data_IF_639218525229
#
_entry.id   IF_639218525229
#
_cell.length_a   1.000
_cell.length_b   1.000
_cell.length_c   1.000
_cell.angle_alpha   90.00
_cell.angle_beta   90.00
_cell.angle_gamma   90.00
#
_symmetry.space_group_name_H-M   'P 1'
#
loop_
_entity.id
_entity.type
_entity.pdbx_description
1 polymer ?
#
# COMPACT_ATOMS: atom_id res chain seq x y z
N UNK A 1 20.59 -9.01 -3.60
CA UNK A 1 20.07 -8.50 -5.33
C UNK A 1 18.41 -7.87 -4.39
N UNK A 2 18.64 -7.08 -5.32
CA UNK A 2 17.20 -5.85 -5.47
C UNK A 2 16.08 -6.48 -6.60
N UNK A 3 14.92 -6.41 -6.37
CA UNK A 3 14.13 -6.14 -7.25
C UNK A 3 14.07 -5.24 -7.94
N UNK A 4 13.35 -4.00 -7.76
CA UNK A 4 13.37 -2.33 -7.92
C UNK A 4 14.21 -1.55 -7.10
N UNK A 5 15.43 -1.18 -8.03
CA UNK A 5 16.64 -0.56 -7.33
C UNK A 5 16.34 1.10 -8.29
N UNK A 6 15.86 2.13 -7.73
CA UNK A 6 16.07 3.80 -7.74
C UNK A 6 16.73 4.61 -7.13
N UNK A 7 18.03 4.90 -7.70
CA UNK A 7 19.16 6.03 -6.91
C UNK A 7 19.51 7.14 -7.46
N UNK A 8 19.30 8.16 -6.75
CA UNK A 8 19.81 9.44 -7.24
C UNK A 8 18.39 10.29 -8.07
N UNK A 9 18.40 11.71 -7.98
CA UNK A 9 17.70 12.41 -8.84
C UNK A 9 16.32 12.38 -8.51
N UNK A 10 15.48 13.36 -9.22
CA UNK A 10 14.34 13.39 -9.08
C UNK A 10 13.26 11.90 -9.32
N UNK A 11 12.78 10.97 -7.95
CA UNK A 11 12.46 9.45 -8.30
C UNK A 11 10.88 10.07 -8.39
N UNK A 12 10.36 9.59 -9.55
CA UNK A 12 8.81 9.19 -9.47
C UNK A 12 8.44 8.04 -9.85
N UNK A 13 7.48 7.24 -9.40
CA UNK A 13 6.93 6.01 -9.36
C UNK A 13 6.08 6.19 -9.28
N UNK A 14 5.46 5.39 -10.54
CA UNK A 14 3.75 5.27 -11.12
C UNK A 14 3.41 4.21 -11.34
N UNK A 15 2.08 3.23 -11.05
CA UNK A 15 1.56 1.99 -11.56
C UNK A 15 2.81 0.89 -12.16
N UNK A 16 3.55 0.95 -10.98
CA UNK A 16 4.40 -0.36 -10.73
C UNK A 16 4.08 -1.22 -10.21
N UNK A 17 3.77 -2.66 -10.45
CA UNK A 17 3.33 -3.63 -10.14
C UNK A 17 4.48 -4.92 -9.94
N UNK A 18 4.76 -5.26 -8.83
CA UNK A 18 6.03 -6.28 -8.40
C UNK A 18 4.93 -7.38 -7.30
N UNK A 19 5.15 -8.35 -7.85
CA UNK A 19 4.80 -9.77 -7.29
C UNK A 19 5.33 -11.03 -7.96
N UNK A 20 5.19 -11.83 -7.06
CA UNK A 20 5.95 -13.23 -6.95
C UNK A 20 7.02 -13.42 -6.97
N UNK A 21 7.90 -12.41 -6.59
CA UNK A 21 9.26 -11.82 -6.92
C UNK A 21 10.24 -12.62 -5.17
N UNK A 22 11.52 -13.36 -5.70
CA UNK A 22 12.37 -13.45 -4.44
C UNK A 22 13.62 -12.46 -4.42
N UNK A 23 13.79 -11.81 -3.10
CA UNK A 23 15.24 -11.04 -3.06
C UNK A 23 15.96 -11.53 -2.11
N UNK A 24 17.35 -11.10 -1.80
CA UNK A 24 17.85 -11.41 -0.73
C UNK A 24 17.84 -9.76 -0.04
N UNK A 25 17.89 -8.93 -0.77
CA UNK A 25 17.71 -7.51 0.09
C UNK A 25 16.27 -7.43 0.09
N UNK A 26 16.32 -6.38 -1.01
CA UNK A 26 14.39 -5.90 -1.28
C UNK A 26 13.77 -6.22 -2.37
N UNK A 27 12.42 -7.09 -1.84
CA UNK A 27 11.36 -7.69 -2.67
C UNK A 27 10.44 -6.81 -3.75
N UNK A 28 10.19 -6.11 -3.21
CA UNK A 28 9.48 -4.79 -3.23
C UNK A 28 10.15 -3.49 -4.15
N UNK A 29 11.07 -2.43 -3.63
CA UNK A 29 11.29 -1.21 -4.18
C UNK A 29 12.40 -0.68 -2.94
N UNK A 30 13.66 -0.16 -3.66
CA UNK A 30 14.54 0.34 -2.72
C UNK A 30 14.45 1.82 -3.56
N UNK A 31 14.53 2.87 -2.62
CA UNK A 31 14.78 4.33 -3.05
C UNK A 31 15.86 4.96 -2.33
N UNK A 32 17.05 5.97 -2.94
CA UNK A 32 17.67 6.30 -2.29
C UNK A 32 18.06 7.60 -2.75
N UNK A 33 18.64 8.26 -1.74
CA UNK A 33 18.94 10.03 -2.30
C UNK A 33 18.05 10.62 -3.22
N UNK A 34 16.83 10.56 -2.87
CA UNK A 34 16.06 11.94 -4.02
C UNK A 34 16.58 13.05 -3.99
N UNK A 35 17.07 14.00 -4.87
CA UNK A 35 17.08 15.51 -4.78
C UNK A 35 16.09 16.29 -4.59
N UNK A 36 14.37 15.61 -4.43
CA UNK A 36 13.50 16.48 -4.13
C UNK A 36 12.52 15.27 -3.46
N UNK A 37 11.28 16.10 -3.57
CA UNK A 37 10.06 15.03 -3.02
C UNK A 37 9.95 13.69 -4.57
N UNK A 38 9.81 12.49 -3.67
CA UNK A 38 9.87 11.69 -3.75
C UNK A 38 8.70 10.58 -4.08
N UNK A 39 7.70 10.16 -5.37
CA UNK A 39 6.24 9.85 -4.85
C UNK A 39 6.05 8.16 -5.72
N UNK A 40 5.68 8.02 -4.81
CA UNK A 40 5.16 6.62 -5.46
C UNK A 40 3.52 6.27 -5.26
N UNK A 41 3.09 6.50 -6.50
CA UNK A 41 1.74 6.37 -6.64
C UNK A 41 1.34 5.33 -7.15
N UNK A 42 0.35 4.69 -6.83
CA UNK A 42 -0.93 3.82 -7.58
C UNK A 42 -0.29 2.44 -7.87
N UNK A 43 0.24 2.18 -6.73
CA UNK A 43 1.78 0.80 -7.01
C UNK A 43 1.61 -0.38 -6.14
N UNK A 44 1.74 -1.54 -6.72
CA UNK A 44 1.59 -3.12 -5.45
C UNK A 44 3.01 -3.40 -5.35
N UNK A 45 3.00 -4.03 -4.10
CA UNK A 45 4.16 -4.55 -4.11
C UNK A 45 3.35 -5.82 -3.43
N UNK A 46 3.44 -7.20 -3.73
CA UNK A 46 2.72 -8.36 -3.89
C UNK A 46 2.74 -9.43 -3.93
N UNK A 47 2.88 -10.19 -2.69
CA UNK A 47 2.95 -11.92 -2.87
C UNK A 47 4.75 -11.92 -2.77
N UNK A 48 5.40 -11.07 -2.51
CA UNK A 48 7.13 -11.20 -2.71
C UNK A 48 7.76 -11.60 -1.30
N UNK A 49 8.94 -12.14 -1.34
CA UNK A 49 9.46 -13.18 -0.54
C UNK A 49 11.33 -12.27 -0.43
N UNK A 50 11.46 -11.94 0.68
CA UNK A 50 13.15 -11.40 1.19
C UNK A 50 13.09 -11.70 2.15
N UNK A 51 14.73 -11.74 2.07
CA UNK A 51 15.43 -12.29 2.77
C UNK A 51 15.49 -11.15 4.23
N UNK A 52 15.28 -10.07 3.30
CA UNK A 52 15.84 -8.64 4.66
C UNK A 52 14.36 -7.74 4.64
N UNK A 53 14.08 -6.68 3.39
CA UNK A 53 13.01 -6.01 3.66
C UNK A 53 11.88 -6.24 2.14
N UNK A 54 10.95 -5.28 2.67
CA UNK A 54 10.12 -5.10 1.15
C UNK A 54 9.84 -4.15 0.98
N UNK A 55 10.25 -3.14 1.55
CA UNK A 55 10.31 -1.53 0.88
C UNK A 55 11.36 -0.52 1.83
N UNK A 56 12.34 0.03 0.93
CA UNK A 56 13.68 0.24 1.66
C UNK A 56 14.20 1.82 1.34
N UNK A 57 13.82 3.00 2.16
CA UNK A 57 14.11 4.15 1.93
C UNK A 57 14.97 4.79 2.22
N UNK A 58 16.06 5.60 1.73
CA UNK A 58 17.08 5.70 2.21
C UNK A 58 17.24 7.52 1.93
N UNK A 59 17.88 8.54 2.93
CA UNK A 59 18.27 9.86 2.80
C UNK A 59 17.31 10.49 2.04
N UNK A 60 15.91 10.85 2.23
CA UNK A 60 15.21 11.61 1.17
C UNK A 60 14.04 11.85 2.27
N UNK A 61 12.82 12.62 1.28
CA UNK A 61 11.41 12.73 1.57
C UNK A 61 10.54 12.19 0.28
N UNK A 62 9.62 11.12 0.92
CA UNK A 62 9.06 10.25 0.12
C UNK A 62 7.53 10.55 0.44
N UNK A 63 6.86 10.06 -0.15
CA UNK A 63 5.14 10.28 -0.43
C UNK A 63 4.58 8.95 -0.95
N UNK A 64 4.13 7.91 0.14
CA UNK A 64 3.27 6.47 -0.66
C UNK A 64 2.21 7.00 -0.93
N UNK A 65 1.10 7.16 -2.16
CA UNK A 65 -0.67 7.74 -2.04
C UNK A 65 -0.69 6.51 -3.10
N UNK A 66 -1.79 5.65 -2.70
CA UNK A 66 -3.38 4.89 -3.56
C UNK A 66 -1.70 3.09 -3.80
N UNK A 67 -1.34 2.96 -2.66
CA UNK A 67 -0.41 1.60 -2.99
C UNK A 67 -0.90 0.73 -1.77
N UNK A 68 -0.31 -0.49 -2.51
CA UNK A 68 -0.80 -1.61 -2.02
C UNK A 68 0.46 -2.43 -1.45
N UNK A 69 0.59 -3.08 -0.51
CA UNK A 69 2.15 -3.75 -0.10
C UNK A 69 1.00 -5.38 1.04
N UNK A 70 1.14 -6.28 -0.08
CA UNK A 70 -0.17 -7.12 0.33
C UNK A 70 0.96 -8.72 0.46
N UNK A 71 0.44 -9.46 1.30
CA UNK A 71 0.72 -10.81 1.76
C UNK A 71 2.54 -10.90 1.57
N UNK A 72 3.39 -9.95 1.93
CA UNK A 72 4.90 -10.33 1.56
C UNK A 72 5.45 -11.06 2.81
N UNK A 73 5.90 -12.09 2.56
CA UNK A 73 7.15 -12.20 3.87
C UNK A 73 8.68 -11.62 3.77
N UNK A 74 8.95 -11.27 5.17
CA UNK A 74 10.75 -10.97 5.14
C UNK A 74 11.31 -11.99 6.34
N UNK A 75 12.24 -12.55 5.61
CA UNK A 75 13.02 -14.13 6.46
C UNK A 75 13.41 -13.93 7.78
N UNK A 76 14.88 -13.48 7.94
CA UNK A 76 15.65 -12.68 8.15
C UNK A 76 15.98 -11.60 9.82
N UNK A 77 15.10 -10.60 8.92
CA UNK A 77 15.55 -8.96 9.62
C UNK A 77 14.62 -8.84 10.27
N UNK A 78 14.39 -8.13 11.46
CA UNK A 78 13.73 -7.10 12.22
C UNK A 78 13.61 -6.46 12.05
N UNK A 79 14.27 -5.73 10.65
CA UNK A 79 13.69 -3.76 10.48
C UNK A 79 12.19 -4.21 9.64
N UNK A 80 11.67 -5.13 9.50
CA UNK A 80 10.47 -4.91 8.73
C UNK A 80 9.96 -4.83 7.77
N UNK A 81 8.51 -5.09 7.31
CA UNK A 81 7.97 -4.37 6.22
C UNK A 81 8.60 -3.83 5.64
N UNK A 82 8.38 -1.98 6.33
CA UNK A 82 8.59 -0.85 5.53
C UNK A 82 9.81 -0.36 6.41
N UNK A 83 10.99 -0.19 5.66
CA UNK A 83 12.15 0.35 6.25
C UNK A 83 12.43 1.41 5.83
N UNK A 84 12.91 2.55 6.83
CA UNK A 84 13.34 3.92 6.51
C UNK A 84 14.14 4.28 7.49
N UNK A 85 15.59 4.86 7.01
CA UNK A 85 16.47 5.76 7.26
C UNK A 85 16.49 7.26 6.71
N UNK A 86 17.36 8.32 7.90
CA UNK A 86 17.45 9.23 7.55
C UNK A 86 16.16 10.44 6.55
N UNK A 87 14.86 9.76 7.08
CA UNK A 87 13.85 10.18 5.67
C UNK A 87 13.37 10.81 6.30
N UNK A 88 12.08 11.27 5.45
CA UNK A 88 10.74 11.90 6.09
C UNK A 88 9.71 11.48 4.97
N UNK A 89 9.02 10.45 5.57
CA UNK A 89 8.14 9.69 4.82
C UNK A 89 6.09 10.01 4.94
N UNK A 90 5.89 10.06 3.57
CA UNK A 90 4.23 10.16 4.27
C UNK A 90 3.84 8.96 3.20
N UNK A 91 2.64 8.23 4.22
CA UNK A 91 2.12 7.30 3.73
C UNK A 91 0.10 7.62 3.96
N UNK A 92 0.00 7.98 2.70
CA UNK A 92 -1.50 7.90 2.90
C UNK A 92 -2.43 7.51 1.64
N UNK A 93 -4.10 7.14 2.36
CA UNK A 93 -4.44 6.09 1.44
C UNK A 93 -3.57 4.89 1.05
N UNK A 94 -3.21 4.01 1.60
CA UNK A 94 -2.37 2.76 1.41
C UNK A 94 -2.71 1.88 2.04
N UNK A 95 -3.03 0.26 1.55
CA UNK A 95 -2.92 -1.15 2.29
C UNK A 95 -1.24 -1.53 2.42
N UNK A 96 -1.42 -2.09 3.76
CA UNK A 96 -0.26 -2.95 4.74
C UNK A 96 -0.92 -4.00 5.00
N UNK A 97 -1.24 -4.86 4.47
CA UNK A 97 -1.89 -5.90 4.35
C UNK A 97 -1.45 -7.55 4.66
N UNK A 98 -1.50 -8.61 5.38
CA UNK A 98 -0.83 -9.86 5.07
C UNK A 98 0.52 -10.11 5.27
N UNK A 99 1.45 -9.34 5.72
CA UNK A 99 2.92 -9.16 5.37
C UNK A 99 3.18 -9.63 6.80
N UNK A 100 4.07 -10.60 6.37
CA UNK A 100 4.64 -11.51 7.68
C UNK A 100 6.47 -11.48 7.75
N UNK A 101 6.56 -12.09 8.75
CA UNK A 101 7.86 -11.68 9.10
C UNK A 101 8.22 -11.40 10.62
N UNK A 102 9.41 -11.54 11.17
CA UNK A 102 9.81 -11.04 12.38
C UNK A 102 9.86 -9.62 12.13
N UNK A 103 10.15 -8.89 13.65
CA UNK A 103 9.80 -7.39 13.87
C UNK A 103 9.04 -6.54 13.59
N UNK A 104 9.30 -5.49 12.97
CA UNK A 104 7.81 -4.45 12.64
C UNK A 104 6.98 -4.57 11.46
N UNK A 105 6.43 -3.36 11.01
CA UNK A 105 5.51 -3.31 9.76
C UNK A 105 6.21 -2.30 9.68
N UNK A 106 6.30 -0.85 10.20
CA UNK A 106 6.58 0.24 9.78
C UNK A 106 8.42 0.60 11.02
N UNK A 107 9.50 0.95 10.25
CA UNK A 107 10.52 1.35 10.58
C UNK A 107 11.36 2.06 10.74
N UNK A 108 11.51 3.42 11.70
CA UNK A 108 12.38 4.44 11.07
C UNK A 108 13.46 4.28 11.96
N UNK A 109 14.53 4.38 11.30
CA UNK A 109 15.70 4.37 11.81
C UNK A 109 16.56 6.02 11.70
N UNK A 110 17.21 6.04 12.85
CA UNK A 110 18.47 7.19 12.93
C UNK A 110 17.40 8.58 12.74
N UNK A 111 17.23 9.49 12.11
CA UNK A 111 17.21 10.54 11.86
C UNK A 111 15.53 10.46 10.79
N UNK A 112 14.69 11.42 11.00
CA UNK A 112 13.18 11.25 10.01
C UNK A 112 12.27 11.45 10.70
N UNK A 113 11.26 10.57 10.10
CA UNK A 113 9.68 9.99 10.75
C UNK A 113 8.70 9.48 9.24
N UNK A 114 7.92 8.72 9.65
CA UNK A 114 7.33 8.09 9.36
C UNK A 114 6.24 8.20 9.21
N UNK A 115 4.77 9.32 8.89
CA UNK A 115 3.58 9.36 9.13
C UNK A 115 2.53 8.50 8.34
N UNK A 116 1.92 7.22 8.86
CA UNK A 116 0.68 6.51 8.01
C UNK A 116 -0.78 7.46 8.44
N UNK A 117 -1.26 7.86 7.35
CA UNK A 117 -2.70 8.83 7.25
C UNK A 117 -3.55 7.99 6.45
N UNK A 118 -4.69 7.36 6.77
CA UNK A 118 -5.66 7.50 5.79
C UNK A 118 -5.86 6.14 5.26
N UNK A 119 -5.08 4.72 6.03
CA UNK A 119 -4.57 3.36 5.54
C UNK A 119 -5.07 2.30 6.22
N UNK A 120 -5.37 0.89 5.88
CA UNK A 120 -5.45 0.24 6.05
C UNK A 120 -3.94 -0.60 6.58
N UNK A 121 -3.82 -1.13 8.22
CA UNK A 121 -2.62 -1.88 8.45
C UNK A 121 -2.70 -3.08 9.68
N UNK A 122 -2.90 -3.77 8.90
CA UNK A 122 -3.09 -4.89 10.28
C UNK A 122 -1.70 -5.20 11.16
N UNK A 123 -0.83 -5.11 11.04
CA UNK A 123 0.46 -5.08 11.68
C UNK A 123 0.80 -4.00 12.39
N UNK A 124 -0.17 -2.67 12.94
CA UNK A 124 0.45 -1.50 13.07
C UNK A 124 0.04 -1.05 15.15
N UNK A 125 -0.43 -2.25 15.42
CA UNK A 125 -0.64 -2.06 17.38
C UNK A 125 0.98 -2.43 17.66
N UNK A 126 1.51 -1.83 18.11
CA UNK A 126 2.87 -2.58 19.24
C UNK A 126 3.52 -3.21 18.52
N UNK A 127 3.60 -3.15 16.87
CA UNK A 127 4.22 -3.16 15.46
C UNK A 127 5.13 -2.07 14.62
N UNK A 128 5.40 -1.09 15.73
CA UNK A 128 6.26 0.21 14.41
C UNK A 128 7.31 0.14 15.42
N UNK A 129 8.62 1.13 15.08
CA UNK A 129 9.51 1.14 15.74
C UNK A 129 10.56 2.55 15.16
N UNK A 130 10.78 3.39 16.28
CA UNK A 130 11.23 4.73 15.76
C UNK A 130 10.26 5.84 15.95
N UNK A 131 10.68 7.07 15.14
CA UNK A 131 9.24 7.72 15.07
C UNK A 131 8.24 7.69 13.94
N UNK A 132 7.55 6.72 14.46
CA UNK A 132 6.24 6.21 13.57
C UNK A 132 5.13 6.95 14.14
N UNK A 133 4.39 7.89 13.69
CA UNK A 133 2.70 8.20 14.24
C UNK A 133 1.38 7.75 12.67
N UNK A 134 0.81 7.53 13.43
CA UNK A 134 -0.26 6.75 12.76
C UNK A 134 -1.33 7.94 13.33
N UNK A 135 -2.19 7.97 12.12
CA UNK A 135 -3.60 9.16 11.98
C UNK A 135 -4.50 8.67 10.97
N UNK A 136 -5.93 7.80 11.88
CA UNK A 136 -7.10 7.57 10.88
C UNK A 136 -6.35 6.63 10.04
N UNK A 137 -5.94 5.71 10.74
CA UNK A 137 -5.19 4.19 10.24
C UNK A 137 -5.82 2.71 10.89
N UNK A 138 -6.73 2.04 9.91
CA UNK A 138 -7.58 1.24 10.35
C UNK A 138 -6.73 -0.11 10.41
N UNK A 139 -6.97 -0.98 11.62
CA UNK A 139 -6.58 -2.24 11.59
C UNK A 139 -7.99 -3.32 11.30
N UNK A 140 -7.59 -3.94 9.98
CA UNK A 140 -8.71 -4.68 9.94
C UNK A 140 -8.07 -6.26 9.51
N UNK A 141 -7.53 -6.65 10.32
CA UNK A 141 -7.15 -8.10 10.20
C UNK A 141 -8.73 -9.23 9.95
N UNK A 142 -10.26 -8.91 9.90
CA UNK A 142 -10.82 -9.21 9.25
C UNK A 142 -11.28 -9.22 7.71
N UNK A 143 -10.17 -8.00 6.95
CA UNK A 143 -9.68 -7.79 5.91
C UNK A 143 -8.91 -9.36 4.92
N UNK A 144 -8.35 -10.36 5.63
CA UNK A 144 -7.89 -11.03 5.38
C UNK A 144 -8.07 -12.07 4.55
N UNK A 145 -9.67 -12.04 5.20
CA UNK A 145 -10.59 -13.05 4.32
C UNK A 145 -10.85 -12.54 2.70
N UNK A 146 -10.53 -11.16 2.48
CA UNK A 146 -10.66 -11.13 0.69
C UNK A 146 -9.17 -11.07 -0.15
N UNK A 147 -9.15 -12.59 -0.26
CA UNK A 147 -8.19 -13.21 -0.94
C UNK A 147 -7.60 -12.78 -2.29
N UNK A 148 -8.39 -11.70 -2.24
CA UNK A 148 -8.27 -11.23 -3.98
C UNK A 148 -8.60 -9.39 -4.07
N UNK A 149 -7.52 -8.43 -3.47
CA UNK A 149 -7.71 -7.88 -3.76
C UNK A 149 -6.26 -7.02 -5.00
N UNK A 150 -6.54 -7.36 -6.37
CA UNK A 150 -6.18 -7.43 -7.62
C UNK A 150 -6.47 -5.73 -7.37
N UNK A 151 -6.13 -5.09 -7.52
CA UNK A 151 -6.18 -3.47 -8.14
C UNK A 151 -5.84 -3.75 -9.75
N UNK A 152 -4.65 -4.65 -10.30
CA UNK A 152 -4.19 -4.71 -11.67
C UNK A 152 -5.53 -4.76 -12.32
N UNK A 153 -6.89 -5.10 -11.96
CA UNK A 153 -8.05 -5.33 -12.75
C UNK A 153 -8.97 -4.48 -12.91
N UNK A 154 -8.88 -3.31 -11.29
CA UNK A 154 -9.32 -2.03 -11.82
C UNK A 154 -9.16 -1.47 -12.70
N UNK A 155 -9.63 -1.51 -13.69
CA UNK A 155 -9.21 -0.95 -14.96
C UNK A 155 -11.27 0.00 -14.81
N UNK A 156 -11.14 1.32 -14.31
CA UNK A 156 -12.43 2.02 -14.67
C UNK A 156 -12.80 2.37 -15.70
N UNK A 157 -13.94 1.40 -16.78
CA UNK A 157 -14.06 0.71 -18.14
C UNK A 157 -14.54 2.48 -18.59
N UNK A 158 -15.16 3.34 -17.61
CA UNK A 158 -16.32 4.60 -18.09
C UNK A 158 -15.52 5.66 -17.07
N UNK A 159 -14.90 6.85 -17.54
CA UNK A 159 -14.62 7.68 -16.73
C UNK A 159 -16.28 8.63 -15.99
N UNK A 160 -15.89 8.67 -14.67
CA UNK A 160 -16.73 9.27 -14.03
C UNK A 160 -17.70 10.21 -14.93
N UNK A 161 -18.34 10.05 -15.68
CA UNK A 161 -19.04 11.20 -16.41
C UNK A 161 -19.88 11.67 -15.39
N UNK A 162 -20.06 13.06 -14.63
CA UNK A 162 -21.07 13.88 -13.94
C UNK A 162 -22.70 13.12 -14.40
N UNK A 163 -23.13 12.41 -13.89
CA UNK A 163 -24.62 11.84 -14.56
C UNK A 163 -25.10 12.65 -13.69
N UNK A 164 -25.85 13.62 -13.91
CA UNK A 164 -26.99 14.19 -13.45
C UNK A 164 -28.09 12.58 -14.00
N UNK A 165 -28.76 12.38 -12.83
CA UNK A 165 -29.64 10.94 -12.49
C UNK A 165 -31.06 11.05 -13.18
N UNK A 166 -31.06 11.30 -14.61
CA UNK A 166 -32.58 11.16 -15.17
C UNK A 166 -33.42 9.68 -14.74
N UNK A 167 -34.57 9.90 -13.66
CA UNK A 167 -35.34 9.13 -13.46
C UNK A 167 -36.05 8.44 -14.63
N UNK A 168 -35.88 7.41 -15.11
CA UNK A 168 -37.04 6.46 -15.23
C UNK A 168 -36.87 5.47 -15.84
N UNK A 169 -37.19 4.10 -15.18
CA UNK A 169 -37.45 2.99 -16.20
C UNK A 169 -35.95 1.87 -16.09
N UNK A 170 -35.66 1.30 -14.82
CA UNK A 170 -34.61 0.47 -14.62
C UNK A 170 -35.62 -1.02 -15.60
N UNK A 171 -34.20 -1.37 -16.02
CA UNK A 171 -34.47 -3.18 -16.84
C UNK A 171 -34.08 -3.78 -16.01
N UNK A 172 -33.86 -5.13 -16.10
CA UNK A 172 -33.33 -6.07 -15.74
C UNK A 172 -31.86 -6.31 -15.80
N UNK A 173 -31.04 -5.65 -16.35
CA UNK A 173 -30.17 -5.77 -17.03
C UNK A 173 -29.28 -4.16 -16.69
N UNK A 174 -30.26 -3.20 -16.05
CA UNK A 174 -29.48 -2.27 -15.19
C UNK A 174 -29.62 -2.57 -13.57
N UNK A 175 -30.60 -3.74 -13.01
CA UNK A 175 -30.34 -3.93 -11.66
C UNK A 175 -29.01 -4.71 -11.33
N UNK A 176 -28.53 -5.53 -12.28
CA UNK A 176 -27.40 -5.97 -12.38
C UNK A 176 -26.57 -5.13 -12.67
N UNK A 177 -26.23 -4.47 -13.49
CA UNK A 177 -25.40 -3.08 -13.68
C UNK A 177 -25.54 -2.45 -12.05
N UNK A 178 -26.69 -1.54 -11.29
CA UNK A 178 -26.91 -1.28 -10.17
C UNK A 178 -26.22 -2.21 -8.82
N UNK A 179 -26.69 -3.11 -8.91
CA UNK A 179 -26.27 -4.24 -7.91
C UNK A 179 -24.56 -4.73 -8.42
N UNK A 180 -23.72 -4.50 -9.05
CA UNK A 180 -22.29 -4.55 -9.67
C UNK A 180 -21.86 -3.29 -9.15
N UNK A 181 -22.65 -2.12 -9.80
CA UNK A 181 -22.29 -0.58 -8.69
C UNK A 181 -22.52 -1.09 -7.47
N UNK A 182 -23.38 -1.53 -7.31
CA UNK A 182 -23.60 -1.31 -5.28
C UNK A 182 -22.66 -2.26 -4.40
N UNK A 183 -22.64 -3.75 -5.32
CA UNK A 183 -21.55 -4.66 -4.72
C UNK A 183 -20.05 -3.52 -4.60
N UNK A 184 -19.63 -3.18 -5.90
CA UNK A 184 -18.36 -2.13 -5.47
C UNK A 184 -18.18 -1.00 -4.59
N UNK A 185 -19.54 -0.40 -4.38
CA UNK A 185 -20.23 0.45 -3.13
C UNK A 185 -19.67 -0.55 -1.98
N UNK A 186 -20.89 -1.08 -2.07
CA UNK A 186 -21.01 -1.80 -0.66
C UNK A 186 -19.98 -2.37 0.41
N UNK A 187 -18.86 -2.69 -0.90
CA UNK A 187 -17.39 -3.40 -0.08
C UNK A 187 -17.40 -2.31 0.68
N UNK A 188 -17.26 -0.97 -0.24
CA UNK A 188 -16.78 0.34 1.02
C UNK A 188 -17.79 1.36 2.21
N UNK A 189 -18.75 0.06 1.89
CA UNK A 189 -19.78 0.90 2.92
C UNK A 189 -20.04 -0.08 3.97
N UNK A 190 -19.76 -1.41 4.10
CA UNK A 190 -20.38 -2.66 5.52
C UNK A 190 -18.91 -2.80 6.01
N UNK A 191 -18.19 -1.68 6.72
CA UNK A 191 -17.14 -1.31 7.76
C UNK A 191 -19.05 -0.69 8.58
N UNK A 192 -19.96 -1.65 8.79
CA UNK A 192 -20.52 -1.69 10.07
C UNK A 192 -20.04 -2.16 11.28
N UNK A 193 -19.71 -1.46 12.08
CA UNK A 193 -19.68 -1.56 13.61
C UNK A 193 -20.11 -2.89 13.75
N UNK A 194 -19.27 -3.78 13.97
CA UNK A 194 -19.67 -5.16 15.09
C UNK A 194 -18.91 -4.81 16.30
#
# INVERSE_FOLDING_TARGET
MRTNYLWYGNIEVKSINTSFCEADYDSGIYLGYPTSLSNVTYSSFCNTTSNNLILNLIYGNYNFNFCNVLNNEHKKSDYGTFWAVDSTVLIENCSFLGNTGSGVEFYQDSSGSITVKDSFCDRIIDKTKGSVTTNNVENTSSIHNLSHFSSYLCEVDYPILDLEIKKNIITKYEIIYHYSYHFITSLCIVLVKS
#
